data_IF_534470635994
#
_entry.id   IF_534470635994
#
_cell.length_a   1.000
_cell.length_b   1.000
_cell.length_c   1.000
_cell.angle_alpha   90.00
_cell.angle_beta   90.00
_cell.angle_gamma   90.00
#
_symmetry.space_group_name_H-M   'P 1'
#
loop_
_entity.id
_entity.type
_entity.pdbx_description
1 polymer ?
#
# COMPACT_ATOMS: atom_id res chain seq x y z
N UNK A 1 25.77 13.29 -7.13
CA UNK A 1 24.52 12.76 -7.77
C UNK A 1 23.09 13.16 -6.64
N UNK A 2 22.03 13.28 -6.54
CA UNK A 2 20.75 13.73 -5.81
C UNK A 2 21.17 12.34 -4.35
N UNK A 3 20.89 13.06 -3.76
CA UNK A 3 20.78 11.89 -2.31
C UNK A 3 19.79 10.80 -2.55
N UNK A 4 20.05 9.15 -2.60
CA UNK A 4 18.61 8.63 -2.45
C UNK A 4 18.01 9.00 -0.93
N UNK A 5 16.76 9.23 -1.03
CA UNK A 5 15.65 9.25 0.11
C UNK A 5 14.93 7.81 0.10
N UNK A 6 15.32 6.72 0.49
CA UNK A 6 14.34 5.22 0.57
C UNK A 6 13.01 5.71 1.40
N UNK A 7 13.45 5.88 2.42
CA UNK A 7 12.36 6.24 3.32
C UNK A 7 11.21 7.35 3.16
N UNK A 8 11.21 8.10 1.99
CA UNK A 8 10.53 8.85 2.18
C UNK A 8 9.28 8.46 0.69
N UNK A 9 10.57 7.16 -0.63
CA UNK A 9 9.62 6.26 -1.29
C UNK A 9 8.93 5.20 -0.68
N UNK A 10 9.35 4.71 0.50
CA UNK A 10 8.28 4.41 0.82
C UNK A 10 7.32 4.30 1.86
N UNK A 11 7.12 5.72 2.42
CA UNK A 11 5.79 6.61 3.30
C UNK A 11 5.14 6.83 1.97
N UNK A 12 5.70 7.10 0.88
CA UNK A 12 5.19 7.60 -0.50
C UNK A 12 4.00 6.36 -1.03
N UNK A 13 4.59 5.40 -0.70
CA UNK A 13 3.80 4.36 -1.23
C UNK A 13 3.01 3.08 -0.51
N UNK A 14 3.44 3.55 0.79
CA UNK A 14 1.90 3.14 1.87
C UNK A 14 1.12 4.04 1.52
N UNK A 15 1.41 5.65 1.56
CA UNK A 15 0.34 6.34 1.55
C UNK A 15 -0.90 6.17 0.42
N UNK A 16 -0.17 5.39 -0.70
CA UNK A 16 -1.13 5.27 -1.52
C UNK A 16 -1.66 4.14 -1.91
N UNK A 17 -1.39 2.97 -0.80
CA UNK A 17 -1.94 1.82 -0.96
C UNK A 17 -3.39 2.18 0.54
N UNK A 18 -4.39 1.72 -0.38
CA UNK A 18 -5.85 2.20 0.52
C UNK A 18 -5.96 0.92 0.73
N UNK A 19 -5.20 -0.57 0.80
CA UNK A 19 -5.96 -1.99 1.13
C UNK A 19 -4.83 -2.29 2.21
N UNK A 20 -4.05 -1.27 3.20
CA UNK A 20 -3.45 -1.75 4.14
C UNK A 20 -3.87 -1.39 5.83
N UNK A 21 -4.03 -2.31 6.59
CA UNK A 21 -4.34 -2.28 7.62
C UNK A 21 -4.38 -2.35 8.94
N UNK A 22 -4.19 -2.10 10.45
CA UNK A 22 -3.65 -2.00 11.27
C UNK A 22 -2.63 -3.77 11.94
N UNK A 23 -3.12 -4.85 11.02
CA UNK A 23 -2.35 -5.88 11.55
C UNK A 23 -1.13 -6.16 10.63
N UNK A 24 -0.82 -4.65 9.60
CA UNK A 24 0.20 -4.71 8.46
C UNK A 24 0.94 -3.84 9.24
N UNK A 25 1.13 -2.39 10.52
CA UNK A 25 1.74 -2.40 10.87
C UNK A 25 2.98 -2.29 11.34
N UNK A 26 3.14 -4.05 11.81
CA UNK A 26 4.47 -4.38 12.35
C UNK A 26 5.23 -4.64 10.96
N UNK A 27 5.33 -5.04 9.56
CA UNK A 27 5.63 -5.25 8.09
C UNK A 27 5.90 -3.74 8.18
N UNK A 28 5.07 -2.52 7.91
CA UNK A 28 5.10 -1.30 7.37
C UNK A 28 6.05 -0.74 8.81
N UNK A 29 6.60 -1.17 9.47
CA UNK A 29 7.46 -0.65 10.61
C UNK A 29 9.07 -1.32 10.38
N UNK A 30 8.77 -2.45 10.19
CA UNK A 30 10.07 -3.09 9.36
C UNK A 30 10.53 -2.13 7.93
N UNK A 31 9.69 -2.14 6.87
CA UNK A 31 9.98 -1.35 5.74
C UNK A 31 10.54 -0.28 6.07
N UNK A 32 10.19 0.62 6.82
CA UNK A 32 10.67 1.65 7.40
C UNK A 32 11.96 1.21 8.01
N UNK A 33 11.89 0.23 8.77
CA UNK A 33 13.47 0.40 9.49
C UNK A 33 14.26 -0.08 8.57
N UNK A 34 13.87 -0.75 7.65
CA UNK A 34 15.37 -1.17 6.36
C UNK A 34 15.78 -0.14 5.52
N UNK A 35 14.32 0.90 5.17
CA UNK A 35 14.76 2.26 4.54
C UNK A 35 15.61 3.10 5.24
N UNK A 36 15.30 3.61 6.53
CA UNK A 36 16.32 4.18 7.22
C UNK A 36 17.49 3.63 7.44
N UNK A 37 17.98 2.24 7.40
CA UNK A 37 19.27 1.86 7.70
C UNK A 37 19.88 2.00 6.33
N UNK A 38 19.38 2.13 4.93
CA UNK A 38 19.80 1.99 3.88
C UNK A 38 20.46 3.96 3.87
N UNK A 39 19.37 4.47 4.16
CA UNK A 39 19.71 6.06 3.97
C UNK A 39 20.60 6.18 4.85
N UNK A 40 20.97 5.74 6.09
CA UNK A 40 21.92 5.69 7.29
C UNK A 40 23.43 5.69 6.20
N UNK A 41 23.26 4.26 5.62
CA UNK A 41 24.36 3.49 4.94
C UNK A 41 24.94 4.69 3.93
N UNK A 42 24.25 5.21 3.76
CA UNK A 42 24.67 6.46 2.26
C UNK A 42 25.04 7.24 2.84
N UNK A 43 24.52 8.17 4.35
CA UNK A 43 25.33 9.24 4.86
C UNK A 43 26.42 8.82 5.52
N UNK A 44 26.67 8.08 5.74
CA UNK A 44 27.76 7.27 6.56
C UNK A 44 29.14 6.91 5.46
N UNK A 45 28.92 6.41 4.57
CA UNK A 45 29.73 5.88 3.13
C UNK A 45 30.37 7.30 2.57
N UNK A 46 30.73 8.34 2.88
CA UNK A 46 31.49 9.70 2.06
C UNK A 46 31.97 8.71 0.71
N UNK A 47 32.13 7.65 0.03
CA UNK A 47 32.48 7.08 -0.71
C UNK A 47 31.86 6.27 -1.88
N UNK A 48 30.55 5.61 -1.47
CA UNK A 48 29.93 5.02 -2.18
C UNK A 48 30.22 3.47 -2.43
N UNK A 49 31.16 3.07 -1.39
CA UNK A 49 31.63 1.59 -1.48
C UNK A 49 30.53 0.44 -0.08
N UNK A 50 30.62 1.11 1.20
CA UNK A 50 30.03 0.20 1.74
C UNK A 50 28.32 0.30 1.73
N UNK A 51 27.58 1.65 1.19
CA UNK A 51 26.45 1.82 0.97
C UNK A 51 26.10 0.67 -0.74
N UNK A 52 26.86 0.98 -1.46
CA UNK A 52 26.79 -0.39 -2.84
C UNK A 52 26.35 -1.86 -2.27
N UNK A 53 27.01 -2.44 -1.08
CA UNK A 53 27.46 -3.27 -0.69
C UNK A 53 25.87 -3.43 0.18
N UNK A 54 25.58 -2.79 1.50
CA UNK A 54 24.35 -2.86 1.77
C UNK A 54 23.38 -2.51 0.85
N UNK A 55 23.02 -1.61 -0.28
CA UNK A 55 21.69 -1.96 -1.15
C UNK A 55 22.14 -3.10 -1.75
N UNK A 56 22.84 -3.62 -2.23
CA UNK A 56 23.07 -5.46 -2.75
C UNK A 56 22.20 -6.03 -1.88
N UNK A 57 22.74 -5.97 -0.90
CA UNK A 57 21.99 -6.93 -0.14
C UNK A 57 21.11 -7.00 0.65
N UNK A 58 20.18 -5.27 0.91
CA UNK A 58 19.19 -4.83 1.82
C UNK A 58 17.95 -4.80 0.64
N UNK A 59 18.43 -4.53 -0.66
CA UNK A 59 16.98 -4.14 -1.78
C UNK A 59 16.27 -5.11 -1.90
N UNK A 60 17.02 -6.60 -1.65
CA UNK A 60 15.70 -8.00 -1.98
C UNK A 60 15.27 -7.62 -0.68
N UNK A 61 15.16 -7.52 0.45
CA UNK A 61 14.39 -8.19 1.35
C UNK A 61 13.26 -6.46 1.71
N UNK A 62 13.81 -5.24 1.20
CA UNK A 62 13.28 -4.04 0.83
C UNK A 62 12.11 -4.51 0.22
N UNK A 63 12.52 -4.81 -1.29
CA UNK A 63 11.24 -5.58 -2.53
C UNK A 63 10.43 -6.74 -2.02
N UNK A 64 10.79 -7.59 -1.10
CA UNK A 64 10.19 -8.88 -1.03
C UNK A 64 9.53 -8.06 0.17
N UNK A 65 9.37 -7.11 0.78
CA UNK A 65 8.59 -6.84 2.31
C UNK A 65 7.93 -6.02 1.58
N UNK A 66 8.10 -5.22 0.54
CA UNK A 66 6.53 -4.44 -0.28
C UNK A 66 6.03 -4.99 -0.81
N UNK A 67 6.54 -6.32 -1.65
CA UNK A 67 5.13 -7.21 -2.61
C UNK A 67 4.81 -8.08 -1.27
N UNK A 68 4.70 -8.63 -0.52
CA UNK A 68 4.32 -8.99 0.72
C UNK A 68 3.15 -7.96 0.90
N UNK A 69 3.31 -6.59 1.31
CA UNK A 69 2.71 -5.53 1.60
C UNK A 69 1.27 -5.46 0.30
N UNK A 70 1.68 -6.07 -1.05
CA UNK A 70 0.82 -5.13 -2.00
C UNK A 70 1.47 -3.93 -2.45
N UNK A 71 2.52 -3.45 -2.31
CA UNK A 71 2.99 -2.26 -3.29
C UNK A 71 3.76 -2.29 -4.06
N UNK A 72 3.79 -3.21 -4.90
CA UNK A 72 4.88 -3.56 -6.32
C UNK A 72 3.23 -3.91 -7.38
N UNK A 73 3.78 -3.16 -8.32
CA UNK A 73 2.70 -3.47 -9.67
C UNK A 73 2.62 -5.49 -9.84
N UNK A 74 3.54 -5.72 -9.40
CA UNK A 74 3.52 -7.68 -9.75
C UNK A 74 2.76 -8.23 -8.32
N UNK A 75 2.93 -7.39 -7.29
CA UNK A 75 2.00 -7.95 -6.47
C UNK A 75 0.74 -7.78 -6.55
N UNK A 76 -0.05 -8.87 -7.23
CA UNK A 76 -1.06 -9.18 -7.46
C UNK A 76 -2.13 -9.06 -5.81
N UNK A 77 -3.34 -9.07 -5.54
CA UNK A 77 -3.84 -8.81 -4.99
C UNK A 77 -3.98 -9.50 -3.16
N UNK A 78 -3.12 -8.92 -2.50
CA UNK A 78 -2.76 -9.59 -1.40
C UNK A 78 -3.12 -11.00 -0.80
N UNK A 79 -2.85 -12.21 -0.49
CA UNK A 79 -4.13 -13.57 -0.13
C UNK A 79 -5.13 -12.98 0.52
N UNK A 80 -6.11 -13.03 0.15
CA UNK A 80 -7.06 -12.69 1.18
C UNK A 80 -7.61 -11.36 1.40
N UNK A 81 -7.27 -10.49 -0.29
CA UNK A 81 -7.78 -9.39 -0.25
C UNK A 81 -9.06 -9.56 -1.17
N UNK A 82 -10.23 -9.30 -0.30
CA UNK A 82 -11.47 -9.40 -1.15
C UNK A 82 -11.62 -8.01 -1.80
N UNK A 83 -11.77 -7.44 -3.44
CA UNK A 83 -11.53 -6.88 -3.59
C UNK A 83 -13.07 -6.27 -3.35
N UNK A 84 -13.86 -4.79 -3.27
CA UNK A 84 -15.05 -4.13 -2.91
C UNK A 84 -15.72 -4.75 -3.77
N UNK A 85 -16.60 -5.24 -3.61
CA UNK A 85 -17.46 -6.29 -5.48
C UNK A 85 -18.03 -4.81 -5.64
N UNK A 86 -17.69 -4.25 -6.87
CA UNK A 86 -18.27 -3.21 -8.12
C UNK A 86 -19.78 -3.60 -7.86
N UNK A 87 -20.42 -2.68 -7.58
CA UNK A 87 -22.18 -3.11 -7.95
C UNK A 87 -22.73 -3.38 -9.38
N UNK A 88 -22.77 -4.60 -9.45
CA UNK A 88 -23.45 -4.76 -10.23
C UNK A 88 -24.55 -4.49 -10.95
N UNK A 89 -24.87 -4.72 -12.24
CA UNK A 89 -26.20 -3.81 -12.76
C UNK A 89 -27.79 -4.37 -12.22
N UNK A 90 -27.77 -5.31 -11.24
CA UNK A 90 -29.12 -5.45 -10.59
C UNK A 90 -28.81 -5.05 -9.13
N UNK A 91 -27.56 -4.85 -8.53
CA UNK A 91 -27.49 -4.31 -7.19
C UNK A 91 -27.93 -3.23 -7.82
N UNK A 92 -27.32 -2.24 -8.39
CA UNK A 92 -27.93 -0.50 -8.92
C UNK A 92 -29.62 -0.87 -8.84
N UNK A 93 -30.16 -1.98 -9.58
CA UNK A 93 -31.03 -2.07 -9.84
C UNK A 93 -32.44 -1.56 -8.75
N UNK A 94 -31.54 -2.57 -7.98
CA UNK A 94 -32.36 -3.00 -6.61
C UNK A 94 -32.53 -1.54 -5.53
N UNK A 95 -30.75 -0.73 -5.85
CA UNK A 95 -31.32 0.20 -5.05
C UNK A 95 -32.09 1.37 -5.61
N UNK A 96 -32.09 1.39 -6.99
CA UNK A 96 -33.55 2.91 -7.63
C UNK A 96 -34.45 1.91 -6.96
N UNK A 97 -34.53 0.81 -6.93
CA UNK A 97 -36.51 0.39 -6.39
C UNK A 97 -36.44 0.46 -5.61
N UNK A 98 -35.47 0.62 -4.12
CA UNK A 98 -35.95 0.44 -2.89
C UNK A 98 -36.02 2.15 -2.64
N UNK A 99 -35.19 3.23 -3.57
CA UNK A 99 -35.43 4.48 -3.30
C UNK A 99 -36.36 5.27 -3.79
N UNK A 100 -36.69 4.19 -4.97
CA UNK A 100 -38.85 4.78 -5.50
C UNK A 100 -39.69 4.40 -4.25
N UNK A 101 -39.53 3.35 -3.45
CA UNK A 101 -40.75 2.57 -2.52
C UNK A 101 -40.23 3.38 -1.37
N UNK A 102 -39.43 4.03 -1.25
CA UNK A 102 -39.11 4.85 0.50
C UNK A 102 -39.90 6.34 0.15
N UNK A 103 -39.67 6.65 -1.30
CA UNK A 103 -40.42 8.04 -1.51
C UNK A 103 -41.87 7.87 -2.19
N UNK A 104 -42.55 7.03 -2.14
CA UNK A 104 -43.77 6.53 -2.49
C UNK A 104 -44.94 6.02 -1.74
N UNK A 105 -44.28 6.07 -0.08
CA UNK A 105 -45.27 5.68 0.62
C UNK A 105 -46.05 6.70 1.53
N UNK A 106 -46.48 7.82 1.26
CA UNK A 106 -46.78 9.08 1.82
C UNK A 106 -47.77 9.88 0.44
N UNK A 107 -49.06 8.88 0.55
CA UNK A 107 -49.78 10.23 0.01
C UNK A 107 -51.45 8.85 -0.13
N UNK A 108 -51.42 8.63 1.03
CA UNK A 108 -52.82 8.16 0.79
C UNK A 108 -54.13 9.23 2.01
N UNK A 109 -54.37 10.22 1.25
CA UNK A 109 -55.60 11.28 1.95
C UNK A 109 -56.21 11.52 0.71
#
# INVERSE_FOLDING_TARGET
MPRPNMRRRVDAAIKAADHLHDKDAAAIQLLRALADALDAAYDEDNGGSVYRKYAGWMSPHIMNAMRALGLTADSGPKAGFVAPEKPNALTELRARRFQRHAQGGGDVG
#
